data_IF_868105106567
#
_entry.id   IF_868105106567
#
_cell.length_a   1.000
_cell.length_b   1.000
_cell.length_c   1.000
_cell.angle_alpha   90.00
_cell.angle_beta   90.00
_cell.angle_gamma   90.00
#
_symmetry.space_group_name_H-M   'P 1'
#
loop_
_entity.id
_entity.type
_entity.pdbx_description
1 polymer ?
#
# COMPACT_ATOMS: atom_id res chain seq x y z
N UNK A 1 65.01 -33.78 28.68
CA UNK A 1 63.73 -33.08 28.37
C UNK A 1 62.59 -33.15 29.40
N UNK A 2 62.21 -31.94 29.61
CA UNK A 2 60.92 -32.22 30.48
C UNK A 2 59.71 -31.20 29.90
N UNK A 3 58.31 -31.82 29.28
CA UNK A 3 57.55 -31.28 28.90
C UNK A 3 56.22 -31.21 29.74
N UNK A 4 56.84 -30.08 30.41
CA UNK A 4 55.79 -29.86 31.44
C UNK A 4 55.44 -28.07 31.72
N UNK A 5 55.84 -27.71 30.57
CA UNK A 5 55.74 -25.66 30.77
C UNK A 5 55.15 -25.33 29.62
N UNK A 6 54.85 -25.98 28.46
CA UNK A 6 54.01 -25.58 27.38
C UNK A 6 52.62 -25.59 27.44
N UNK A 7 51.76 -26.53 28.41
CA UNK A 7 50.33 -26.69 28.40
C UNK A 7 49.62 -25.90 29.12
N UNK A 8 50.20 -24.74 30.12
CA UNK A 8 50.03 -23.60 30.63
C UNK A 8 49.70 -22.42 30.05
N UNK A 9 50.40 -21.70 29.20
CA UNK A 9 50.30 -20.83 27.98
C UNK A 9 49.20 -21.24 26.98
N UNK A 10 48.84 -22.21 26.25
CA UNK A 10 47.88 -22.69 25.64
C UNK A 10 46.84 -22.39 26.23
N UNK A 11 46.67 -22.99 27.80
CA UNK A 11 45.13 -23.08 28.18
C UNK A 11 44.78 -21.76 28.98
N UNK A 12 45.79 -20.47 29.15
CA UNK A 12 45.26 -18.79 29.48
C UNK A 12 45.24 -18.23 28.04
N UNK A 13 45.59 -18.53 27.11
CA UNK A 13 45.14 -17.85 25.66
C UNK A 13 44.08 -18.71 25.07
N UNK A 14 43.62 -19.90 25.31
CA UNK A 14 42.11 -19.93 24.85
C UNK A 14 41.04 -19.69 25.40
N UNK A 15 41.50 -19.41 27.03
CA UNK A 15 40.83 -19.08 28.31
C UNK A 15 40.84 -17.25 27.98
N UNK A 16 41.52 -16.48 27.40
CA UNK A 16 41.61 -15.17 27.00
C UNK A 16 40.34 -14.64 25.87
N UNK A 17 40.81 -16.01 24.71
CA UNK A 17 40.14 -15.53 23.49
C UNK A 17 38.73 -16.29 23.55
N UNK A 18 38.33 -17.14 24.35
CA UNK A 18 37.01 -17.22 25.31
C UNK A 18 35.75 -15.92 25.54
N UNK A 19 37.05 -15.48 26.35
CA UNK A 19 36.45 -14.82 27.19
C UNK A 19 36.15 -13.21 26.30
N UNK A 20 37.16 -13.34 25.09
CA UNK A 20 36.89 -12.06 24.49
C UNK A 20 35.79 -12.27 23.80
N UNK A 21 35.70 -13.72 23.04
CA UNK A 21 34.19 -13.93 22.06
C UNK A 21 33.10 -14.20 22.77
N UNK A 22 33.05 -14.26 24.11
CA UNK A 22 31.86 -14.48 25.50
C UNK A 22 31.45 -12.63 25.61
N UNK A 23 32.57 -11.59 25.43
CA UNK A 23 32.37 -10.47 25.45
C UNK A 23 32.01 -9.94 24.42
N UNK A 24 32.15 -10.26 23.06
CA UNK A 24 31.77 -9.73 21.75
C UNK A 24 30.43 -9.88 21.34
N UNK A 25 29.96 -11.38 22.15
CA UNK A 25 28.55 -12.06 22.03
C UNK A 25 27.72 -11.27 22.59
N UNK A 26 28.23 -10.74 23.79
CA UNK A 26 27.63 -10.08 24.96
C UNK A 26 27.33 -8.27 24.75
N UNK A 27 28.30 -8.04 24.11
CA UNK A 27 28.54 -6.05 23.07
C UNK A 27 27.90 -6.47 22.13
N UNK A 28 27.55 -7.29 21.05
CA UNK A 28 26.23 -6.78 20.25
C UNK A 28 25.12 -8.13 20.79
N UNK A 29 24.44 -7.02 21.44
CA UNK A 29 22.82 -7.28 21.19
C UNK A 29 22.35 -7.16 19.84
N UNK A 30 21.47 -7.97 19.14
CA UNK A 30 21.14 -7.64 18.33
C UNK A 30 21.49 -8.17 16.68
N UNK A 31 21.73 -9.24 16.31
CA UNK A 31 21.81 -9.83 14.69
C UNK A 31 20.63 -10.14 14.40
N UNK A 32 19.66 -10.73 15.68
CA UNK A 32 18.67 -11.69 15.38
C UNK A 32 17.76 -10.27 15.17
N UNK A 33 17.39 -8.93 15.70
CA UNK A 33 16.69 -7.90 15.63
C UNK A 33 16.60 -7.36 14.23
N UNK A 34 17.88 -7.14 13.27
CA UNK A 34 17.92 -6.56 12.19
C UNK A 34 16.70 -7.22 11.17
N UNK A 35 16.53 -8.36 11.28
CA UNK A 35 15.72 -9.09 10.63
C UNK A 35 14.27 -8.96 10.99
N UNK A 36 13.68 -7.91 11.44
CA UNK A 36 12.47 -7.89 12.26
C UNK A 36 12.17 -6.43 11.95
N UNK A 37 13.06 -5.23 11.77
CA UNK A 37 12.66 -3.81 10.68
C UNK A 37 12.18 -4.21 9.27
N UNK A 38 12.91 -5.75 9.16
CA UNK A 38 12.76 -5.80 7.30
C UNK A 38 11.65 -6.99 7.40
N UNK A 39 10.76 -7.17 7.97
CA UNK A 39 9.02 -7.96 6.97
C UNK A 39 8.81 -6.87 6.17
N UNK A 40 9.20 -6.76 4.81
CA UNK A 40 9.09 -6.26 3.78
C UNK A 40 7.83 -6.84 3.44
N UNK A 41 6.65 -5.87 3.12
CA UNK A 41 5.50 -6.66 3.11
C UNK A 41 4.10 -5.31 3.15
N UNK A 42 3.44 -5.53 2.79
CA UNK A 42 2.13 -4.70 1.96
C UNK A 42 0.65 -4.95 3.26
N UNK A 43 0.28 -4.58 4.03
CA UNK A 43 -0.75 -4.39 4.42
C UNK A 43 -2.22 -4.93 3.82
N UNK A 44 -2.75 -5.59 4.05
CA UNK A 44 -4.42 -5.78 3.27
C UNK A 44 -4.98 -5.00 3.28
N UNK A 45 -5.71 -4.31 2.27
CA UNK A 45 -6.36 -3.20 1.44
C UNK A 45 -7.98 -3.64 1.85
N UNK A 46 -8.64 -2.64 2.51
CA UNK A 46 -10.11 -2.91 2.33
C UNK A 46 -10.61 -2.58 0.98
N UNK A 47 -11.93 -3.46 0.30
CA UNK A 47 -12.22 -3.41 -0.80
C UNK A 47 -12.88 -2.19 -1.08
N UNK A 48 -12.84 -1.28 -2.46
CA UNK A 48 -13.56 -0.32 -2.61
C UNK A 48 -15.24 0.14 -2.24
N UNK A 49 -15.61 1.02 -2.54
CA UNK A 49 -17.54 0.50 -2.32
C UNK A 49 -17.70 0.57 -4.28
N UNK A 50 -18.65 -0.56 -4.07
CA UNK A 50 -19.39 -0.90 -5.11
C UNK A 50 -18.18 -2.07 -5.71
N UNK A 51 -17.03 -2.34 -5.39
CA UNK A 51 -15.51 -2.60 -5.95
C UNK A 51 -15.54 -4.09 -5.13
N UNK A 52 -14.40 -4.94 -5.49
CA UNK A 52 -13.91 -5.78 -4.89
C UNK A 52 -12.48 -5.49 -4.97
N UNK A 53 -11.55 -6.60 -4.30
CA UNK A 53 -10.17 -6.71 -4.90
C UNK A 53 -9.38 -7.91 -4.80
N UNK A 54 -9.36 -8.58 -6.18
CA UNK A 54 -8.38 -10.03 -6.49
C UNK A 54 -7.38 -10.16 -5.68
N UNK A 55 -7.03 -11.03 -4.81
CA UNK A 55 -5.66 -11.55 -4.31
C UNK A 55 -5.12 -12.61 -4.86
N UNK A 56 -4.38 -12.69 -5.93
CA UNK A 56 -3.80 -13.64 -6.48
C UNK A 56 -3.51 -14.85 -5.84
N UNK A 57 -3.81 -16.20 -5.87
CA UNK A 57 -3.32 -17.43 -5.22
C UNK A 57 -3.76 -17.24 -3.81
N UNK A 58 -4.55 -16.60 -3.05
CA UNK A 58 -5.21 -16.86 -1.95
C UNK A 58 -6.57 -17.19 -1.74
N UNK A 59 -6.76 -17.92 -0.87
CA UNK A 59 -8.63 -18.14 -0.66
C UNK A 59 -9.27 -16.92 0.34
N UNK A 60 -10.38 -16.77 0.66
CA UNK A 60 -11.26 -16.32 1.05
C UNK A 60 -10.57 -15.95 2.63
N UNK A 61 -10.37 -17.09 3.20
CA UNK A 61 -10.46 -17.81 4.29
C UNK A 61 -9.06 -17.24 4.93
N UNK A 62 -8.20 -17.55 3.97
CA UNK A 62 -6.66 -16.86 3.94
C UNK A 62 -6.77 -15.54 4.04
N UNK A 63 -6.97 -14.50 2.73
CA UNK A 63 -7.46 -13.42 3.25
C UNK A 63 -7.89 -12.04 4.40
N UNK A 64 -8.25 -13.38 5.31
CA UNK A 64 -9.43 -13.24 6.52
C UNK A 64 -8.21 -13.27 7.78
N UNK A 65 -7.12 -13.93 7.66
CA UNK A 65 -5.99 -14.34 8.47
C UNK A 65 -4.48 -13.66 8.22
N UNK A 66 -4.30 -13.32 7.07
CA UNK A 66 -3.16 -12.61 6.46
C UNK A 66 -2.68 -11.42 6.40
N UNK A 67 -2.13 -10.64 7.41
CA UNK A 67 -1.89 -8.85 8.20
C UNK A 67 -1.44 -8.64 6.70
N UNK A 68 -0.47 -9.23 5.85
CA UNK A 68 1.15 -8.56 5.50
C UNK A 68 1.12 -9.38 3.97
N UNK A 69 1.07 -8.61 3.05
CA UNK A 69 1.34 -9.25 1.60
C UNK A 69 2.64 -9.62 1.46
N UNK A 70 3.60 -10.30 1.06
CA UNK A 70 5.24 -10.06 0.40
C UNK A 70 5.60 -8.92 -0.69
N UNK A 71 6.77 -8.28 -0.66
CA UNK A 71 6.85 -6.88 -1.44
C UNK A 71 6.63 -7.87 -3.02
N UNK A 72 6.49 -7.15 -4.02
CA UNK A 72 6.54 -7.69 -5.03
C UNK A 72 4.84 -7.78 -5.81
N UNK A 73 4.03 -8.23 -4.56
CA UNK A 73 2.71 -8.87 -4.59
C UNK A 73 2.22 -7.95 -5.52
N UNK A 74 0.79 -8.29 -6.42
CA UNK A 74 0.08 -7.31 -7.05
C UNK A 74 -1.67 -7.90 -6.85
N UNK A 75 -2.32 -7.14 -6.31
CA UNK A 75 -3.94 -6.93 -6.29
C UNK A 75 -4.46 -6.42 -7.49
N UNK A 76 -5.51 -6.72 -7.78
CA UNK A 76 -6.36 -5.80 -8.95
C UNK A 76 -7.75 -5.46 -8.34
N UNK A 77 -7.89 -4.34 -8.56
CA UNK A 77 -9.67 -3.95 -8.41
C UNK A 77 -10.55 -4.16 -9.43
N UNK A 78 -11.39 -4.39 -8.37
CA UNK A 78 -12.91 -4.84 -9.64
C UNK A 78 -13.98 -4.16 -9.15
N UNK A 79 -14.34 -3.66 -9.97
CA UNK A 79 -16.35 -3.08 -9.82
C UNK A 79 -16.99 -4.64 -9.58
N UNK A 80 -18.15 -3.76 -9.72
CA UNK A 80 -19.60 -4.48 -9.24
C UNK A 80 -20.35 -4.69 -10.47
N UNK A 81 -21.32 -5.48 -11.26
CA UNK A 81 -22.13 -5.05 -12.46
C UNK A 81 -20.77 -4.75 -13.53
N UNK A 82 -21.40 -3.42 -14.53
CA UNK A 82 -20.85 -2.76 -15.64
C UNK A 82 -20.66 -1.46 -15.09
N UNK A 83 -19.86 -0.88 -13.94
CA UNK A 83 -19.06 0.36 -13.44
C UNK A 83 -17.53 -0.03 -14.04
N UNK A 84 -17.15 1.27 -14.05
CA UNK A 84 -15.95 0.95 -14.07
C UNK A 84 -15.24 1.69 -13.30
N UNK A 85 -13.46 1.26 -13.24
CA UNK A 85 -12.61 1.73 -12.67
C UNK A 85 -11.81 2.90 -12.88
N UNK A 86 -12.01 3.74 -12.32
CA UNK A 86 -10.98 5.30 -12.40
C UNK A 86 -10.12 5.15 -11.36
N UNK A 87 -8.87 5.53 -12.30
CA UNK A 87 -7.83 5.57 -11.28
C UNK A 87 -6.98 3.63 -11.60
N UNK A 88 -5.74 3.41 -10.84
CA UNK A 88 -5.16 3.06 -10.67
C UNK A 88 -5.63 1.25 -10.43
N UNK A 89 -5.75 0.22 -11.68
CA UNK A 89 -6.35 -0.54 -11.48
C UNK A 89 -5.57 -2.01 -10.68
N UNK A 90 -4.15 -1.87 -10.59
CA UNK A 90 -3.82 -2.85 -10.56
C UNK A 90 -2.72 -1.87 -8.95
N UNK A 91 -2.43 -2.66 -7.92
CA UNK A 91 -1.44 -1.94 -7.11
C UNK A 91 -0.51 -3.44 -6.77
N UNK A 92 1.03 -2.64 -6.66
CA UNK A 92 2.19 -3.83 -6.28
C UNK A 92 2.79 -3.29 -4.86
N UNK A 93 2.42 -4.11 -4.27
CA UNK A 93 3.52 -4.11 -2.65
C UNK A 93 5.05 -3.85 -3.15
N UNK A 94 5.45 -2.66 -2.71
CA UNK A 94 6.77 -2.24 -2.40
C UNK A 94 7.68 -2.73 -1.18
N UNK A 95 9.25 -2.55 -1.82
CA UNK A 95 9.83 -2.75 -0.30
C UNK A 95 9.60 -1.86 0.77
N UNK A 96 9.42 -0.67 0.64
CA UNK A 96 8.87 0.16 1.45
C UNK A 96 7.43 -0.20 2.25
N UNK A 97 6.85 -1.38 2.23
CA UNK A 97 5.95 -1.63 2.65
C UNK A 97 4.35 -0.89 1.99
N UNK A 98 4.45 -0.16 1.09
CA UNK A 98 3.57 0.74 0.68
C UNK A 98 2.68 -0.05 -0.58
N UNK A 99 2.23 0.58 -0.85
CA UNK A 99 1.53 0.02 -1.74
C UNK A 99 2.02 0.98 -3.21
N UNK A 100 1.82 0.31 -4.43
CA UNK A 100 2.07 1.68 -5.96
C UNK A 100 1.06 2.70 -5.76
N UNK A 101 1.12 3.54 -6.16
CA UNK A 101 0.22 4.62 -6.71
C UNK A 101 -0.70 5.14 -5.33
N UNK A 102 0.06 5.15 -4.25
CA UNK A 102 -1.16 5.51 -3.11
C UNK A 102 -2.04 7.06 -3.58
N UNK A 103 -1.09 8.04 -3.86
CA UNK A 103 -1.83 9.74 -3.80
C UNK A 103 -3.11 9.58 -4.92
N UNK A 104 -2.89 7.87 -5.62
CA UNK A 104 -4.43 8.48 -6.70
C UNK A 104 -5.24 6.98 -6.23
N UNK A 105 -5.96 7.84 -6.34
CA UNK A 105 -7.69 6.82 -5.38
C UNK A 105 -8.13 6.38 -6.40
N UNK A 106 -8.42 4.71 -6.49
CA UNK A 106 -8.89 3.99 -6.92
C UNK A 106 -10.94 3.78 -6.71
N UNK A 107 -11.35 4.23 -7.81
CA UNK A 107 -13.24 4.31 -7.61
C UNK A 107 -13.97 3.31 -8.81
N UNK A 108 -15.01 2.63 -8.80
CA UNK A 108 -15.79 2.27 -9.06
C UNK A 108 -16.56 3.20 -9.23
N UNK A 109 -16.56 3.71 -10.88
CA UNK A 109 -17.87 4.70 -11.09
C UNK A 109 -18.79 4.22 -12.18
N UNK A 110 -20.13 4.23 -12.51
CA UNK A 110 -20.95 4.35 -13.79
C UNK A 110 -20.66 4.92 -15.06
N UNK A 111 -20.27 4.16 -15.83
CA UNK A 111 -19.74 4.83 -17.06
C UNK A 111 -20.92 5.84 -17.47
N UNK A 112 -20.58 6.78 -17.22
CA UNK A 112 -20.81 7.87 -17.62
C UNK A 112 -20.25 8.04 -19.29
N UNK A 113 -20.79 7.93 -19.98
CA UNK A 113 -20.26 8.42 -21.60
C UNK A 113 -19.93 10.23 -21.30
N UNK A 114 -18.95 10.27 -20.89
CA UNK A 114 -18.24 11.57 -21.44
C UNK A 114 -18.45 11.57 -22.83
N UNK A 115 -19.10 11.61 -23.71
CA UNK A 115 -18.65 11.85 -25.19
C UNK A 115 -17.94 12.65 -25.83
N UNK A 116 -16.80 12.32 -26.42
CA UNK A 116 -15.45 12.64 -26.11
C UNK A 116 -15.44 13.49 -27.23
N UNK A 117 -16.03 14.98 -27.02
CA UNK A 117 -15.96 16.05 -27.53
C UNK A 117 -14.74 16.64 -26.76
N UNK A 118 -13.73 16.16 -28.02
CA UNK A 118 -12.11 16.67 -27.88
C UNK A 118 -12.76 18.27 -27.83
N UNK A 119 -11.96 18.52 -26.48
CA UNK A 119 -11.69 20.06 -26.11
C UNK A 119 -11.18 20.80 -27.20
N UNK A 120 -11.78 21.83 -27.76
CA UNK A 120 -11.18 22.99 -28.41
C UNK A 120 -10.87 23.79 -27.29
N UNK A 121 -9.78 24.17 -26.87
CA UNK A 121 -9.32 25.09 -26.25
C UNK A 121 -10.00 26.59 -26.87
N UNK A 122 -11.04 27.16 -25.96
CA UNK A 122 -11.39 28.63 -26.48
C UNK A 122 -12.63 29.38 -25.10
N UNK A 123 -11.68 29.93 -24.50
CA UNK A 123 -12.42 30.87 -23.47
C UNK A 123 -13.71 31.07 -24.05
N UNK A 124 -14.90 31.16 -23.05
CA UNK A 124 -15.67 31.99 -22.73
C UNK A 124 -17.10 31.43 -21.68
N UNK A 125 -17.19 31.86 -20.87
CA UNK A 125 -18.14 31.89 -19.85
C UNK A 125 -19.75 32.30 -20.70
N UNK A 126 -20.24 31.67 -20.36
CA UNK A 126 -21.83 32.38 -21.07
C UNK A 126 -22.27 33.01 -20.31
N UNK A 127 -22.50 34.37 -20.15
CA UNK A 127 -23.65 35.11 -19.43
C UNK A 127 -24.96 34.80 -19.04
N UNK A 128 -25.29 34.71 -18.05
CA UNK A 128 -26.51 34.06 -17.38
C UNK A 128 -27.29 35.69 -17.20
N UNK A 129 -28.08 36.02 -18.56
CA UNK A 129 -28.96 36.69 -18.71
C UNK A 129 -30.23 36.45 -17.93
N UNK A 130 -30.23 36.26 -16.67
CA UNK A 130 -31.70 36.18 -16.14
C UNK A 130 -32.82 37.25 -16.63
N UNK A 131 -33.39 36.80 -17.89
CA UNK A 131 -34.74 37.43 -17.97
C UNK A 131 -36.10 37.17 -17.29
N UNK A 132 -36.41 38.30 -15.95
CA UNK A 132 -37.55 37.91 -15.49
C UNK A 132 -38.45 38.26 -16.36
N UNK A 133 -39.83 37.03 -16.77
CA UNK A 133 -40.79 36.78 -17.02
C UNK A 133 -41.63 37.51 -15.97
N UNK A 134 -42.41 39.13 -16.41
CA UNK A 134 -43.85 39.48 -15.37
C UNK A 134 -45.09 39.66 -15.98
N UNK A 135 -45.29 38.36 -15.42
CA UNK A 135 -46.78 37.36 -16.04
C UNK A 135 -47.74 36.74 -14.35
N UNK A 136 -46.88 36.88 -13.27
CA UNK A 136 -48.06 36.97 -12.33
C UNK A 136 -48.34 38.39 -11.82
N UNK A 137 -49.24 38.82 -12.29
CA UNK A 137 -50.29 39.96 -12.15
C UNK A 137 -51.68 39.65 -12.42
N UNK A 138 -52.06 38.73 -11.13
CA UNK A 138 -53.33 39.09 -11.15
C UNK A 138 -55.20 39.83 -11.43
N UNK A 139 -55.49 38.97 -12.14
CA UNK A 139 -57.10 39.43 -11.91
C UNK A 139 -58.19 38.51 -11.66
N UNK A 140 -58.35 39.08 -10.16
CA UNK A 140 -59.87 38.24 -9.31
C UNK A 140 -61.09 38.11 -10.42
N UNK A 141 -61.86 37.10 -10.79
CA UNK A 141 -63.29 37.09 -11.14
C UNK A 141 -63.68 37.35 -10.23
N UNK A 142 -64.77 38.37 -10.13
CA UNK A 142 -66.34 38.87 -9.74
C UNK A 142 -67.06 39.13 -11.03
#
# INVERSE_FOLDING_TARGET
>A
MNPRGEAATEQFCKRMALSLFLLILYLFPSITAFHNLTAGGCAIIRPPRDGGIRYRGLTQEQIRSVQILPVDYEIEYICRGNRVIVGPKVRKCLPNGTWTELTLRSRCCEYCPLEYTSVPLSLSPPSLSLSLSPSLLSLSLS
#
